data_IF_968622223808
#
_entry.id   IF_968622223808
#
_cell.length_a   1.000
_cell.length_b   1.000
_cell.length_c   1.000
_cell.angle_alpha   90.00
_cell.angle_beta   90.00
_cell.angle_gamma   90.00
#
_symmetry.space_group_name_H-M   'P 1'
#
loop_
_entity.id
_entity.type
_entity.pdbx_description
1 polymer ?
#
# COMPACT_ATOMS: atom_id res chain seq x y z
N UNK A 1 -20.03 -20.15 -12.75
CA UNK A 1 -19.38 -19.39 -12.01
C UNK A 1 -19.08 -18.55 -13.08
N UNK A 2 -18.89 -17.27 -12.19
CA UNK A 2 -18.45 -15.86 -12.28
C UNK A 2 -17.14 -15.82 -12.67
N UNK A 3 -16.70 -15.12 -13.87
CA UNK A 3 -15.19 -15.18 -14.16
C UNK A 3 -15.08 -14.37 -12.99
N UNK A 4 -13.83 -14.37 -11.92
CA UNK A 4 -13.35 -13.26 -11.32
C UNK A 4 -12.79 -11.75 -11.99
N UNK A 5 -13.03 -11.53 -13.31
CA UNK A 5 -12.80 -10.77 -14.11
C UNK A 5 -13.98 -10.34 -13.89
N UNK A 6 -14.93 -10.09 -13.83
CA UNK A 6 -16.35 -9.54 -13.53
C UNK A 6 -17.00 -9.36 -12.27
N UNK A 7 -15.99 -9.47 -11.21
CA UNK A 7 -16.19 -9.23 -10.19
C UNK A 7 -16.22 -7.46 -9.82
N UNK A 8 -16.99 -7.25 -9.04
CA UNK A 8 -17.28 -5.45 -8.34
C UNK A 8 -15.83 -5.20 -8.02
N UNK A 9 -15.43 -3.71 -8.71
CA UNK A 9 -14.29 -3.39 -8.18
C UNK A 9 -14.42 -1.57 -7.84
N UNK A 10 -14.02 -1.21 -6.78
CA UNK A 10 -14.38 0.21 -6.84
C UNK A 10 -13.57 0.91 -7.71
N UNK A 11 -14.08 2.16 -7.83
CA UNK A 11 -13.04 3.29 -8.98
C UNK A 11 -12.23 3.91 -8.36
N UNK A 12 -12.63 4.29 -7.12
CA UNK A 12 -12.40 5.50 -6.12
C UNK A 12 -11.23 4.53 -5.05
N UNK A 13 -11.41 3.01 -4.67
CA UNK A 13 -10.16 2.39 -3.89
C UNK A 13 -9.35 1.84 -4.36
N UNK A 14 -10.02 0.97 -5.92
CA UNK A 14 -9.15 -0.18 -6.59
C UNK A 14 -9.61 -1.72 -5.77
N UNK A 15 -10.23 -1.97 -4.60
CA UNK A 15 -10.48 -2.76 -3.83
C UNK A 15 -11.68 -3.42 -4.66
N UNK A 16 -11.49 -4.75 -4.92
CA UNK A 16 -12.23 -5.91 -5.66
C UNK A 16 -12.63 -7.00 -4.50
N UNK A 17 -14.20 -7.13 -4.50
CA UNK A 17 -15.26 -7.51 -3.94
C UNK A 17 -15.79 -8.86 -4.15
N UNK A 18 -16.05 -10.07 -3.38
CA UNK A 18 -16.82 -11.40 -3.93
C UNK A 18 -18.35 -11.03 -4.38
N UNK A 19 -18.23 -10.11 -5.11
CA UNK A 19 -19.92 -9.56 -5.56
C UNK A 19 -19.74 -9.06 -7.12
N UNK A 20 -20.68 -9.85 -7.88
CA UNK A 20 -20.69 -9.93 -9.14
C UNK A 20 -21.23 -8.61 -9.88
N UNK A 21 -20.68 -8.04 -10.95
CA UNK A 21 -20.71 -6.24 -11.18
C UNK A 21 -22.17 -6.28 -10.99
N UNK A 22 -23.02 -6.90 -11.59
CA UNK A 22 -24.63 -6.68 -11.84
C UNK A 22 -24.92 -6.43 -10.77
N UNK A 23 -24.76 -7.36 -9.58
CA UNK A 23 -24.69 -6.55 -7.66
C UNK A 23 -24.16 -6.02 -6.80
N UNK A 24 -23.55 -5.11 -7.86
CA UNK A 24 -22.63 -4.07 -7.21
C UNK A 24 -23.35 -3.35 -6.38
N UNK A 25 -22.86 -2.92 -4.97
CA UNK A 25 -23.95 -2.56 -3.97
C UNK A 25 -23.98 -0.72 -3.82
N UNK A 26 -24.59 -0.56 -3.33
CA UNK A 26 -24.65 1.53 -3.72
C UNK A 26 -23.57 2.33 -3.12
N UNK A 27 -23.06 1.69 -2.07
CA UNK A 27 -21.72 1.90 -1.08
C UNK A 27 -20.37 1.00 -0.88
N UNK A 28 -19.05 1.69 -1.43
CA UNK A 28 -18.13 0.71 -0.98
C UNK A 28 -17.75 1.03 0.61
N UNK A 29 -17.45 -0.22 1.55
CA UNK A 29 -17.30 -0.54 2.24
C UNK A 29 -16.27 0.30 2.99
N UNK A 30 -14.85 0.06 1.97
CA UNK A 30 -13.36 0.74 2.34
C UNK A 30 -13.35 1.88 2.09
N UNK A 31 -14.12 2.69 1.33
CA UNK A 31 -14.43 4.18 1.12
C UNK A 31 -14.99 4.82 2.23
N UNK A 32 -16.04 3.93 2.66
CA UNK A 32 -16.44 4.78 4.08
C UNK A 32 -15.85 4.39 5.06
N UNK A 33 -14.49 3.63 5.07
CA UNK A 33 -14.19 3.61 6.11
C UNK A 33 -13.35 4.96 6.26
N UNK A 34 -12.69 5.38 7.73
CA UNK A 34 -12.45 6.89 7.99
C UNK A 34 -11.38 7.42 7.34
N UNK A 35 -10.43 6.59 6.67
CA UNK A 35 -8.96 6.45 6.16
C UNK A 35 -8.87 6.40 4.67
N UNK A 36 -10.30 6.63 4.09
CA UNK A 36 -10.65 6.53 3.03
C UNK A 36 -12.16 7.86 2.66
N UNK A 37 -12.25 7.50 1.39
CA UNK A 37 -13.35 8.71 1.02
C UNK A 37 -14.18 8.55 0.38
N UNK A 38 -15.49 8.75 -0.07
CA UNK A 38 -16.41 7.97 -1.25
C UNK A 38 -16.16 9.84 -1.46
N UNK A 39 -16.34 10.08 -3.19
CA UNK A 39 -15.82 10.61 -3.88
C UNK A 39 -16.91 12.17 -3.83
N UNK A 40 -17.12 13.19 -3.80
CA UNK A 40 -18.15 14.39 -4.42
C UNK A 40 -19.03 13.63 -5.24
N UNK A 41 -18.89 13.36 -6.36
CA UNK A 41 -19.56 12.95 -7.56
C UNK A 41 -20.63 11.36 -6.98
N UNK A 42 -20.22 10.68 -5.63
CA UNK A 42 -21.08 9.31 -5.43
C UNK A 42 -19.69 8.15 -5.45
N UNK A 43 -20.22 7.07 -5.43
CA UNK A 43 -19.54 5.67 -5.37
C UNK A 43 -19.96 5.47 -7.19
N UNK A 44 -18.63 4.68 -7.06
CA UNK A 44 -18.81 4.26 -8.82
C UNK A 44 -17.97 2.64 -8.53
N UNK A 45 -18.03 1.72 -9.94
CA UNK A 45 -18.25 0.53 -9.67
C UNK A 45 -17.49 0.14 -10.92
N UNK A 46 -16.41 -0.60 -11.31
CA UNK A 46 -16.11 -1.11 -12.46
C UNK A 46 -15.47 -2.77 -12.36
N UNK A 47 -14.90 -3.42 -13.49
CA UNK A 47 -14.72 -4.93 -12.89
C UNK A 47 -13.15 -4.99 -13.79
N UNK A 48 -12.68 -5.71 -13.36
CA UNK A 48 -11.06 -6.24 -14.06
C UNK A 48 -11.35 -6.44 -15.52
N UNK A 49 -11.97 -6.64 -15.96
CA UNK A 49 -12.16 -7.31 -17.14
C UNK A 49 -12.27 -5.49 -17.96
N UNK A 50 -13.31 -4.62 -17.63
CA UNK A 50 -13.45 -3.58 -17.87
C UNK A 50 -11.98 -2.68 -18.28
N UNK A 51 -11.71 -2.61 -17.31
CA UNK A 51 -9.94 -1.99 -16.56
C UNK A 51 -8.83 -2.50 -17.48
N UNK A 52 -8.87 -3.93 -18.16
CA UNK A 52 -8.42 -4.93 -19.20
C UNK A 52 -8.25 -3.94 -20.59
N UNK A 53 -9.46 -3.77 -20.91
CA UNK A 53 -10.16 -2.81 -22.43
C UNK A 53 -9.72 -1.55 -22.35
N UNK A 54 -10.03 -0.82 -21.06
CA UNK A 54 -10.13 1.17 -21.21
C UNK A 54 -8.69 1.35 -20.32
N UNK A 55 -7.54 0.34 -19.90
CA UNK A 55 -6.75 0.66 -19.48
C UNK A 55 -5.37 0.31 -19.47
N UNK A 56 -4.20 0.26 -19.04
CA UNK A 56 -2.71 -0.30 -19.16
C UNK A 56 -1.83 -0.04 -18.28
N UNK A 57 -1.29 -0.34 -17.71
CA UNK A 57 0.26 -0.14 -16.88
C UNK A 57 1.12 -0.01 -17.47
N UNK A 58 1.61 1.16 -16.96
CA UNK A 58 3.04 1.75 -17.23
C UNK A 58 3.81 1.54 -16.32
N UNK A 59 5.49 1.03 -17.12
CA UNK A 59 6.65 0.89 -16.37
C UNK A 59 8.11 1.91 -15.92
N UNK A 60 8.25 2.08 -15.03
CA UNK A 60 9.35 2.75 -14.89
C UNK A 60 10.08 2.42 -14.10
N UNK A 61 11.51 2.29 -14.60
CA UNK A 61 12.33 1.78 -13.74
C UNK A 61 13.36 3.06 -13.28
N UNK A 62 13.83 2.15 -11.64
CA UNK A 62 14.33 3.29 -10.71
C UNK A 62 15.98 3.64 -11.32
N UNK A 63 16.03 5.06 -11.66
CA UNK A 63 17.32 5.17 -12.01
C UNK A 63 18.77 5.09 -11.35
N UNK A 64 18.49 4.69 -10.25
CA UNK A 64 19.67 4.28 -9.26
C UNK A 64 20.05 2.66 -8.88
N UNK A 65 18.69 2.31 -9.56
CA UNK A 65 18.66 0.95 -9.29
C UNK A 65 17.65 0.24 -10.12
N UNK A 66 18.66 -0.52 -11.55
CA UNK A 66 18.25 -0.90 -12.58
C UNK A 66 16.92 -2.16 -11.60
N UNK A 67 17.00 -3.05 -10.50
CA UNK A 67 16.35 -4.26 -10.15
C UNK A 67 14.98 -3.56 -9.73
N UNK A 68 14.78 -2.17 -9.81
CA UNK A 68 13.13 -1.96 -9.05
C UNK A 68 12.63 -1.12 -10.47
N UNK A 69 11.32 -1.44 -10.35
CA UNK A 69 9.86 -1.42 -11.35
C UNK A 69 9.04 -0.29 -10.24
N UNK A 70 8.66 0.45 -11.03
CA UNK A 70 7.26 0.92 -10.45
C UNK A 70 6.25 0.74 -11.61
N UNK A 71 5.26 0.35 -11.51
CA UNK A 71 3.62 0.16 -12.47
C UNK A 71 2.38 0.85 -11.77
N UNK A 72 1.98 1.61 -12.67
CA UNK A 72 0.98 2.35 -12.69
C UNK A 72 0.19 1.98 -13.52
N UNK A 73 -1.09 2.34 -13.28
CA UNK A 73 -2.35 1.98 -14.07
C UNK A 73 -2.73 3.13 -14.83
N UNK A 74 -2.69 3.01 -16.14
CA UNK A 74 -2.85 4.76 -17.23
C UNK A 74 -4.34 4.28 -18.00
N UNK A 75 -5.30 5.28 -18.03
CA UNK A 75 -5.58 6.27 -17.11
C UNK A 75 -5.65 6.38 -15.56
N UNK A 76 -5.84 6.92 -14.56
CA UNK A 76 -5.72 6.48 -13.48
C UNK A 76 -6.81 5.97 -13.17
N UNK A 77 -6.69 4.63 -12.23
CA UNK A 77 -7.56 4.63 -12.10
C UNK A 77 -7.17 4.17 -9.72
N UNK A 78 -8.44 4.17 -9.22
CA UNK A 78 -8.42 4.67 -7.63
C UNK A 78 -7.40 5.97 -7.03
N UNK A 79 -6.74 5.51 -6.17
CA UNK A 79 -5.79 6.77 -5.67
C UNK A 79 -4.56 6.97 -6.26
N UNK A 80 -4.40 6.85 -8.16
CA UNK A 80 -3.06 6.51 -8.65
C UNK A 80 -2.25 5.94 -8.30
N UNK A 81 -2.53 5.07 -7.10
CA UNK A 81 -0.70 3.91 -6.83
C UNK A 81 -0.27 3.41 -7.04
N UNK A 82 0.80 3.33 -7.04
CA UNK A 82 1.87 2.07 -7.81
C UNK A 82 2.15 0.85 -7.39
N UNK A 83 2.30 -0.09 -7.49
CA UNK A 83 2.88 -0.99 -7.42
C UNK A 83 4.21 -1.27 -7.52
N UNK A 84 5.56 -1.79 -6.65
CA UNK A 84 6.61 -2.00 -6.75
C UNK A 84 7.27 -3.01 -7.18
N UNK A 85 7.80 -3.59 -8.18
CA UNK A 85 8.39 -4.55 -8.46
C UNK A 85 9.96 -4.92 -8.19
N UNK A 86 10.55 -5.35 -7.31
CA UNK A 86 11.64 -6.14 -6.89
C UNK A 86 12.12 -7.32 -7.31
N UNK A 87 13.29 -6.78 -7.83
CA UNK A 87 14.10 -8.06 -8.55
C UNK A 87 15.53 -8.49 -6.85
N UNK A 88 15.31 -9.31 -6.78
CA UNK A 88 16.53 -9.95 -5.43
C UNK A 88 16.98 -11.60 -6.18
N UNK A 89 18.21 -11.79 -5.31
CA UNK A 89 19.02 -12.93 -5.49
C UNK A 89 17.85 -14.61 -5.02
N UNK A 90 17.26 -14.32 -4.49
CA UNK A 90 16.01 -15.19 -4.06
C UNK A 90 14.72 -14.84 -4.56
N UNK A 91 14.78 -14.40 -5.97
CA UNK A 91 12.80 -13.74 -6.24
C UNK A 91 12.77 -12.95 -6.49
N UNK A 92 11.72 -12.76 -7.42
CA UNK A 92 11.16 -11.14 -6.83
C UNK A 92 10.03 -10.91 -6.39
N UNK A 93 10.09 -9.59 -6.08
CA UNK A 93 8.67 -9.37 -5.11
C UNK A 93 7.94 -8.32 -5.32
N UNK A 94 6.67 -8.48 -5.63
CA UNK A 94 6.03 -7.22 -5.97
C UNK A 94 5.63 -6.54 -4.43
N UNK A 95 5.80 -5.12 -4.48
CA UNK A 95 5.22 -4.24 -2.64
C UNK A 95 4.04 -3.47 -3.47
N UNK A 96 3.10 -4.29 -2.72
CA UNK A 96 1.57 -3.77 -2.63
C UNK A 96 0.93 -3.89 -4.21
N UNK A 97 0.33 -3.94 -4.12
CA UNK A 97 -0.50 -4.43 -5.55
C UNK A 97 -1.58 -3.04 -5.97
N UNK A 98 -1.58 -3.08 -7.37
CA UNK A 98 -2.83 -2.54 -8.18
C UNK A 98 -4.08 -3.20 -8.81
N UNK A 99 -5.16 -2.72 -9.01
CA UNK A 99 -6.26 -2.96 -9.42
C UNK A 99 -6.04 -4.01 -10.92
N UNK A 100 -5.29 -3.29 -12.04
CA UNK A 100 -5.20 -3.72 -13.02
C UNK A 100 -3.86 -4.54 -13.69
N UNK A 101 -4.61 -6.01 -13.87
CA UNK A 101 -4.02 -7.00 -14.09
C UNK A 101 -4.18 -7.49 -15.75
N UNK A 102 -3.14 -6.69 -16.89
CA UNK A 102 -2.98 -6.81 -18.24
C UNK A 102 -2.21 -7.99 -18.74
N UNK A 103 -2.64 -8.33 -20.31
CA UNK A 103 -1.44 -9.35 -20.41
C UNK A 103 -0.12 -8.55 -20.34
N UNK A 104 -0.10 -7.90 -20.88
CA UNK A 104 1.48 -7.04 -20.99
C UNK A 104 1.88 -7.18 -19.74
N UNK A 105 1.63 -6.51 -19.22
CA UNK A 105 2.05 -6.63 -17.66
C UNK A 105 2.56 -7.95 -17.18
N UNK A 106 1.35 -9.15 -17.50
CA UNK A 106 2.17 -10.23 -17.04
C UNK A 106 3.37 -10.87 -17.66
N UNK A 107 3.47 -10.63 -18.89
CA UNK A 107 4.61 -10.77 -19.85
C UNK A 107 5.55 -9.74 -19.68
N UNK A 108 5.44 -8.89 -18.90
CA UNK A 108 6.83 -8.25 -18.46
C UNK A 108 7.07 -8.85 -17.15
N UNK A 109 6.56 -9.02 -16.18
CA UNK A 109 6.96 -9.54 -15.41
C UNK A 109 7.37 -11.11 -15.51
N UNK A 110 6.81 -11.81 -16.09
CA UNK A 110 7.59 -13.20 -16.34
C UNK A 110 8.66 -13.26 -17.77
N UNK A 111 8.88 -12.16 -18.13
CA UNK A 111 10.23 -12.26 -18.65
C UNK A 111 11.29 -11.40 -17.86
N UNK A 112 11.23 -11.34 -16.60
CA UNK A 112 11.85 -11.09 -15.77
C UNK A 112 12.29 -12.11 -14.62
N UNK A 113 11.73 -13.25 -14.38
CA UNK A 113 11.15 -14.21 -13.88
C UNK A 113 10.65 -14.27 -12.91
N UNK A 114 9.42 -13.90 -13.56
CA UNK A 114 7.85 -14.08 -12.63
C UNK A 114 8.13 -13.37 -11.19
N UNK A 115 7.43 -13.64 -10.12
CA UNK A 115 7.22 -13.18 -8.75
C UNK A 115 7.39 -14.55 -7.63
N UNK A 116 8.14 -14.42 -6.96
CA UNK A 116 8.09 -15.35 -5.88
C UNK A 116 7.30 -15.09 -4.60
N UNK A 117 6.94 -13.65 -4.18
CA UNK A 117 5.61 -13.28 -3.21
C UNK A 117 5.40 -11.92 -3.38
N UNK A 118 4.22 -12.04 -3.50
CA UNK A 118 3.50 -10.49 -3.29
C UNK A 118 3.50 -10.73 -1.66
N UNK A 119 3.84 -8.63 -1.27
CA UNK A 119 3.73 -8.40 0.06
C UNK A 119 3.06 -7.17 0.02
N UNK A 120 2.36 -7.27 0.62
CA UNK A 120 1.24 -5.48 0.80
C UNK A 120 1.35 -4.85 1.94
N UNK A 121 1.11 -3.66 1.82
CA UNK A 121 1.41 -2.97 3.30
C UNK A 121 -0.09 -2.75 4.17
N UNK A 122 -0.82 -2.55 3.34
CA UNK A 122 -2.12 -2.32 4.42
C UNK A 122 -3.21 -2.55 3.07
N UNK A 123 -5.30 -2.50 3.86
CA UNK A 123 -5.78 -2.77 3.26
C UNK A 123 -6.13 -2.26 1.97
N UNK A 124 -5.67 -0.86 1.35
CA UNK A 124 -6.01 -0.01 0.57
C UNK A 124 -5.03 -0.42 -1.18
N UNK A 125 -4.27 -1.39 -0.84
CA UNK A 125 -3.46 -1.75 -1.67
C UNK A 125 -3.94 -3.68 -1.77
N UNK A 126 -5.05 -3.57 -1.13
CA UNK A 126 -5.18 -5.36 -1.35
C UNK A 126 -5.45 -5.54 -3.19
N UNK A 127 -5.74 -4.21 -3.28
CA UNK A 127 -6.97 -4.53 -5.19
C UNK A 127 -7.33 -6.03 -5.47
N UNK A 128 -6.34 -5.93 -6.71
CA UNK A 128 -6.95 -7.53 -7.33
C UNK A 128 -5.82 -8.51 -6.75
N UNK A 129 -5.51 -8.74 -5.59
CA UNK A 129 -4.41 -9.33 -5.15
C UNK A 129 -4.27 -10.53 -5.28
N UNK A 130 -5.42 -11.46 -5.74
CA UNK A 130 -5.44 -12.90 -5.68
C UNK A 130 -5.29 -13.59 -7.39
N UNK A 131 -5.72 -12.34 -8.08
CA UNK A 131 -5.77 -12.54 -9.97
C UNK A 131 -4.32 -12.48 -9.68
N UNK A 132 -3.68 -11.80 -8.85
CA UNK A 132 -2.12 -11.64 -9.44
C UNK A 132 -1.86 -12.71 -8.89
N UNK A 133 -2.01 -13.41 -7.31
CA UNK A 133 -1.26 -14.78 -6.54
C UNK A 133 -1.46 -15.66 -8.10
N UNK A 134 -2.80 -15.85 -8.42
CA UNK A 134 -3.03 -16.78 -9.24
C UNK A 134 -2.36 -16.73 -10.35
N UNK A 135 -1.93 -15.75 -11.11
CA UNK A 135 -1.36 -15.47 -12.35
C UNK A 135 -0.06 -15.65 -12.35
N UNK A 136 0.56 -15.16 -11.36
CA UNK A 136 1.99 -15.36 -10.86
C UNK A 136 2.42 -16.83 -10.13
N UNK A 137 1.30 -17.94 -9.84
CA UNK A 137 1.66 -19.36 -8.47
C UNK A 137 2.81 -18.70 -7.21
N UNK A 138 2.37 -17.53 -6.66
CA UNK A 138 3.18 -17.28 -5.51
C UNK A 138 2.19 -16.73 -4.18
N UNK A 139 2.88 -16.95 -3.40
CA UNK A 139 2.09 -16.36 -1.98
C UNK A 139 2.02 -14.67 -2.07
N UNK A 140 1.11 -14.36 -1.33
CA UNK A 140 0.54 -12.98 -0.89
C UNK A 140 0.92 -12.53 1.03
N UNK A 141 1.58 -12.20 1.29
CA UNK A 141 1.88 -11.67 2.53
C UNK A 141 1.61 -11.01 2.89
N UNK A 142 -0.01 -10.97 4.04
CA UNK A 142 -0.50 -9.72 4.36
C UNK A 142 -0.53 -9.76 6.47
N UNK A 143 -0.75 -8.53 6.63
CA UNK A 143 -0.65 -8.57 8.52
C UNK A 143 -1.71 -9.13 8.62
N UNK A 144 -1.90 -10.24 9.80
CA UNK A 144 -3.63 -10.54 10.50
C UNK A 144 -4.12 -9.64 11.39
N UNK A 145 -3.69 -8.82 11.45
CA UNK A 145 -4.29 -7.48 12.20
C UNK A 145 -4.86 -7.22 11.35
N UNK A 146 -5.09 -7.28 9.93
CA UNK A 146 -5.65 -6.26 8.86
C UNK A 146 -7.29 -7.54 8.34
N UNK A 147 -7.00 -8.10 8.73
CA UNK A 147 -7.93 -9.31 8.09
C UNK A 147 -9.09 -8.96 7.93
N UNK A 148 -9.66 -7.95 8.78
CA UNK A 148 -11.18 -7.82 8.77
C UNK A 148 -11.84 -6.94 7.64
N UNK A 149 -10.64 -5.85 6.87
CA UNK A 149 -10.63 -5.24 5.72
C UNK A 149 -10.48 -6.56 4.45
N UNK A 150 -10.78 -7.43 4.74
CA UNK A 150 -10.66 -8.37 3.57
C UNK A 150 -11.62 -8.38 2.79
N UNK A 151 -11.87 -8.24 1.44
CA UNK A 151 -13.24 -7.94 1.11
C UNK A 151 -13.48 -9.59 -0.47
N UNK A 152 -12.62 -10.06 -0.70
CA UNK A 152 -12.25 -11.19 -1.56
C UNK A 152 -12.24 -12.81 0.06
N UNK A 153 -12.74 -13.86 -0.66
CA UNK A 153 -12.26 -14.89 -0.04
C UNK A 153 -11.31 -15.40 -0.85
N UNK A 154 -10.35 -16.33 0.01
CA UNK A 154 -9.30 -16.95 -0.99
C UNK A 154 -9.47 -18.56 -0.99
N UNK A 155 -10.27 -18.75 -1.92
CA UNK A 155 -10.55 -20.17 -2.18
C UNK A 155 -9.08 -21.41 -2.52
N UNK A 156 -7.86 -20.24 -2.93
CA UNK A 156 -6.81 -21.08 -3.59
C UNK A 156 -5.91 -21.41 -2.73
N UNK A 157 -5.72 -20.87 -0.99
CA UNK A 157 -5.24 -20.60 -0.25
C UNK A 157 -3.53 -19.50 -0.55
N UNK A 158 -4.04 -18.61 -1.05
CA UNK A 158 -3.22 -18.06 -1.67
C UNK A 158 -1.71 -17.03 -0.39
N UNK A 159 -2.96 -16.83 0.50
CA UNK A 159 -2.68 -15.33 1.41
C UNK A 159 -1.74 -16.30 2.71
N UNK A 160 -1.14 -15.83 3.23
CA UNK A 160 0.09 -15.81 4.25
C UNK A 160 -0.39 -14.51 4.89
N UNK A 161 -0.56 -15.02 6.57
CA UNK A 161 -1.37 -13.99 7.49
C UNK A 161 -0.35 -14.15 8.23
N UNK A 162 0.45 -13.10 8.58
CA UNK A 162 1.67 -12.97 9.70
C UNK A 162 1.34 -12.08 10.77
N UNK A 163 1.49 -12.81 12.15
CA UNK A 163 0.99 -12.06 13.40
C UNK A 163 2.15 -11.71 13.78
N UNK A 164 3.41 -11.70 13.75
CA UNK A 164 4.39 -11.26 13.89
C UNK A 164 4.68 -9.68 13.83
N UNK A 165 5.73 -9.55 14.58
CA UNK A 165 5.74 -7.82 14.53
C UNK A 165 6.77 -7.63 12.94
N UNK A 166 7.26 -8.51 12.23
CA UNK A 166 8.41 -8.61 11.52
C UNK A 166 8.09 -10.46 10.44
N UNK A 167 7.89 -10.55 9.13
CA UNK A 167 8.25 -11.31 8.39
C UNK A 167 9.52 -11.41 7.40
N UNK A 168 9.91 -12.50 7.91
CA UNK A 168 11.27 -12.57 6.22
C UNK A 168 10.07 -13.39 5.20
N UNK A 169 9.79 -12.72 4.19
CA UNK A 169 9.23 -13.22 2.75
C UNK A 169 10.14 -14.02 1.74
N UNK A 170 11.23 -13.67 1.82
CA UNK A 170 12.48 -13.66 1.36
C UNK A 170 13.72 -13.61 1.91
N UNK A 171 15.51 -14.60 1.53
CA UNK A 171 16.15 -14.14 2.54
C UNK A 171 16.62 -12.56 1.62
N UNK A 172 16.36 -11.95 2.92
CA UNK A 172 17.09 -10.33 3.13
C UNK A 172 15.88 -9.45 2.70
N UNK A 173 14.73 -10.17 2.38
CA UNK A 173 13.40 -9.20 1.95
C UNK A 173 12.36 -9.47 3.12
N UNK A 174 12.36 -8.33 4.59
CA UNK A 174 11.23 -8.44 5.59
C UNK A 174 10.13 -8.09 5.65
N UNK A 175 8.99 -8.26 5.65
CA UNK A 175 8.10 -7.38 6.01
C UNK A 175 8.09 -6.74 7.64
N UNK A 176 7.90 -5.36 8.00
CA UNK A 176 8.19 -5.05 9.12
C UNK A 176 6.62 -4.03 9.25
N UNK A 177 6.33 -4.70 10.51
CA UNK A 177 4.31 -3.97 10.83
C UNK A 177 4.39 -3.09 11.97
N UNK A 178 4.44 -2.06 11.62
CA UNK A 178 4.89 -0.26 12.06
C UNK A 178 3.38 -0.07 12.65
N UNK A 179 2.03 -0.27 12.20
CA UNK A 179 1.07 -0.11 12.46
C UNK A 179 0.80 1.47 12.32
N UNK A 180 -0.03 1.70 12.50
CA UNK A 180 -0.41 3.37 12.95
C UNK A 180 -1.41 4.00 11.33
N UNK A 181 -1.54 3.86 10.77
CA UNK A 181 -2.64 3.88 9.28
C UNK A 181 -3.70 3.14 9.37
N UNK A 182 -3.32 1.73 8.99
CA UNK A 182 -3.92 0.65 10.26
C UNK A 182 -2.75 -0.73 10.78
N UNK A 183 -3.69 -1.17 11.95
CA UNK A 183 -3.35 -2.01 13.03
C UNK A 183 -2.08 -3.18 12.21
N UNK A 184 -1.98 -3.26 11.08
CA UNK A 184 -1.53 -4.14 10.04
C UNK A 184 -0.13 -3.35 9.45
N UNK A 185 -0.40 -1.62 9.32
CA UNK A 185 0.31 -1.21 8.47
C UNK A 185 1.84 -1.84 8.15
N UNK A 186 2.50 -2.17 6.94
CA UNK A 186 3.59 -2.63 7.31
C UNK A 186 4.73 -2.01 6.22
N UNK A 187 5.88 -1.89 6.39
CA UNK A 187 6.43 -1.48 5.62
C UNK A 187 7.72 -2.67 5.20
N UNK A 188 8.51 -2.38 4.06
CA UNK A 188 9.08 -3.73 3.07
C UNK A 188 10.68 -3.04 3.66
N UNK A 189 11.57 -3.58 4.22
CA UNK A 189 12.80 -4.03 4.30
C UNK A 189 13.70 -4.76 3.23
N UNK A 190 14.56 -3.91 2.34
CA UNK A 190 15.30 -5.24 1.41
C UNK A 190 16.46 -4.01 0.89
N UNK A 191 17.78 -4.96 0.86
CA UNK A 191 18.65 -4.24 0.29
C UNK A 191 18.89 -2.71 0.95
N UNK A 192 18.99 -2.24 2.14
CA UNK A 192 19.45 -1.20 3.08
C UNK A 192 18.22 -0.07 1.94
N UNK A 193 17.27 -0.51 1.46
CA UNK A 193 15.64 0.04 1.44
C UNK A 193 14.63 -0.16 2.36
N UNK A 194 14.12 0.83 2.47
CA UNK A 194 12.55 0.99 3.02
C UNK A 194 11.66 1.20 2.37
N UNK A 195 10.73 1.07 2.59
CA UNK A 195 9.16 1.43 1.57
C UNK A 195 8.17 2.19 2.36
N UNK A 196 7.37 2.95 1.90
CA UNK A 196 5.89 3.64 2.17
C UNK A 196 6.18 4.61 3.49
N UNK A 197 7.04 5.19 3.67
CA UNK A 197 6.78 6.74 4.69
C UNK A 197 6.81 7.61 3.83
N UNK A 198 5.35 7.84 4.30
CA UNK A 198 5.08 9.10 3.48
C UNK A 198 5.91 10.61 3.50
N UNK A 199 6.60 11.02 2.60
CA UNK A 199 7.85 12.23 1.95
C UNK A 199 6.87 13.41 1.32
N UNK A 200 7.07 14.71 2.24
CA UNK A 200 6.55 16.01 1.14
C UNK A 200 7.55 16.03 0.22
N UNK A 201 6.97 16.81 -1.29
CA UNK A 201 7.73 17.15 -2.13
C UNK A 201 8.49 18.88 -1.60
N UNK A 202 9.62 18.89 -1.29
CA UNK A 202 10.14 20.48 -1.11
C UNK A 202 11.26 19.69 -1.89
N UNK A 203 12.35 20.74 -1.58
CA UNK A 203 13.88 20.77 -2.31
C UNK A 203 15.09 19.64 -1.63
N UNK A 204 16.20 19.53 -2.15
CA UNK A 204 17.13 18.52 -1.77
C UNK A 204 17.38 18.16 -0.28
N UNK A 205 17.68 19.79 -0.03
CA UNK A 205 17.79 20.16 1.47
C UNK A 205 16.53 19.82 2.30
N UNK A 206 15.40 20.12 1.88
CA UNK A 206 14.58 19.99 3.13
C UNK A 206 13.64 18.45 2.92
N UNK A 207 13.58 17.45 3.18
CA UNK A 207 13.37 16.11 3.84
C UNK A 207 12.26 16.55 5.06
N UNK A 208 10.85 16.08 4.58
CA UNK A 208 9.75 16.14 5.81
C UNK A 208 9.24 15.06 5.69
N UNK A 209 9.27 14.16 5.98
CA UNK A 209 7.95 13.12 6.37
C UNK A 209 6.91 13.58 7.39
N UNK A 210 5.81 12.85 6.81
CA UNK A 210 4.40 13.15 7.96
C UNK A 210 3.87 11.37 8.31
N UNK A 211 2.94 11.68 9.18
CA UNK A 211 2.68 10.53 9.50
C UNK A 211 0.76 10.60 9.62
N UNK A 212 0.13 10.06 8.93
CA UNK A 212 -1.34 9.85 9.16
C UNK A 212 -1.81 8.59 9.76
N UNK A 213 -3.07 9.13 10.17
CA UNK A 213 -3.98 7.97 10.33
C UNK A 213 -4.57 7.82 9.32
N UNK A 214 -5.21 9.10 8.73
CA UNK A 214 -6.09 8.60 7.19
C UNK A 214 -5.48 9.86 6.10
N UNK A 215 -4.52 9.17 5.46
CA UNK A 215 -3.99 10.13 4.69
C UNK A 215 -4.88 10.64 3.39
N UNK A 216 -6.14 9.90 3.42
CA UNK A 216 -6.47 11.18 1.97
C UNK A 216 -7.69 11.69 2.18
N UNK A 217 -8.09 11.55 4.13
CA UNK A 217 -8.80 12.82 4.94
C UNK A 217 -7.73 13.75 5.63
N UNK A 218 -6.52 13.46 5.35
CA UNK A 218 -5.62 13.89 6.20
C UNK A 218 -5.86 14.35 7.43
N UNK A 219 -6.33 13.48 8.36
CA UNK A 219 -6.23 12.82 9.71
C UNK A 219 -4.83 12.15 10.13
N UNK A 220 -3.95 13.39 10.85
CA UNK A 220 -2.58 13.11 11.03
C UNK A 220 -2.22 11.89 12.54
N UNK A 221 -1.87 11.31 12.60
CA UNK A 221 -1.63 10.07 13.21
C UNK A 221 -1.17 10.81 14.57
N UNK A 222 -2.00 10.27 16.15
CA UNK A 222 -1.39 10.41 17.31
C UNK A 222 0.01 10.11 17.51
N UNK A 223 0.62 10.99 18.73
CA UNK A 223 2.21 10.54 19.20
C UNK A 223 2.81 8.89 19.80
N UNK A 224 1.42 8.75 20.26
CA UNK A 224 1.85 7.14 20.81
C UNK A 224 1.92 6.24 19.50
N UNK A 225 1.05 6.60 18.40
CA UNK A 225 0.89 5.48 17.51
C UNK A 225 2.59 5.66 16.97
N UNK A 226 2.78 6.67 16.93
CA UNK A 226 3.93 7.21 16.09
C UNK A 226 5.54 6.67 16.78
N UNK A 227 4.82 6.84 18.61
CA UNK A 227 6.42 6.01 18.67
C UNK A 227 6.56 4.74 18.87
N UNK A 228 5.23 3.86 18.76
CA UNK A 228 5.14 2.71 18.65
C UNK A 228 5.80 2.47 17.09
N UNK A 229 5.33 3.19 15.88
CA UNK A 229 6.15 2.80 14.82
C UNK A 229 7.26 2.89 14.83
N UNK A 230 7.89 4.21 15.74
CA UNK A 230 9.52 3.88 15.77
C UNK A 230 10.40 3.54 16.28
N UNK A 231 9.79 2.68 17.76
CA UNK A 231 10.34 1.58 18.30
C UNK A 231 10.57 0.52 17.54
N UNK A 232 9.60 0.11 16.69
CA UNK A 232 9.77 -1.01 15.77
C UNK A 232 10.65 -0.99 14.48
N UNK A 233 10.51 0.25 13.82
CA UNK A 233 11.62 0.62 12.80
C UNK A 233 13.39 1.03 13.11
N UNK A 234 13.37 1.55 14.79
CA UNK A 234 14.85 1.81 15.16
C UNK A 234 15.99 0.68 15.27
N UNK A 235 15.49 -0.55 14.81
CA UNK A 235 16.59 -1.27 14.86
C UNK A 235 16.95 -1.42 13.20
N UNK A 236 16.71 -1.41 12.23
CA UNK A 236 16.40 -1.70 10.64
C UNK A 236 16.99 -0.61 10.00
N UNK A 237 18.53 -1.05 9.77
CA UNK A 237 19.37 0.09 8.92
C UNK A 237 18.65 -0.11 7.95
N UNK A 238 18.62 1.76 7.14
CA UNK A 238 18.08 1.59 5.41
C UNK A 238 18.66 2.98 5.53
N UNK A 239 19.25 3.48 4.19
CA UNK A 239 19.45 4.59 3.75
C UNK A 239 18.57 5.32 2.19
N UNK A 240 17.70 4.52 1.90
CA UNK A 240 16.75 4.93 1.29
C UNK A 240 15.33 4.44 1.40
N UNK A 241 14.34 5.40 1.45
CA UNK A 241 12.87 5.05 1.32
C UNK A 241 12.23 5.52 0.00
N UNK A 242 11.45 4.41 -0.42
CA UNK A 242 10.38 4.22 -1.59
C UNK A 242 9.01 4.42 -1.06
N UNK A 243 9.05 6.07 -0.90
CA UNK A 243 7.55 6.56 -0.84
C UNK A 243 6.35 6.02 -1.57
N UNK A 244 4.93 6.32 -1.34
CA UNK A 244 3.49 5.95 -2.16
C UNK A 244 4.00 6.56 -3.45
N UNK A 245 4.11 7.48 -3.87
CA UNK A 245 4.66 8.54 -5.01
C UNK A 245 6.15 8.28 -5.90
N UNK A 246 6.08 7.88 -6.97
CA UNK A 246 7.48 7.32 -7.64
C UNK A 246 8.50 8.22 -7.33
N UNK A 247 7.84 9.99 -7.82
CA UNK A 247 9.02 10.95 -7.38
C UNK A 247 9.32 11.27 -5.97
N UNK A 248 8.81 10.87 -4.84
CA UNK A 248 9.17 10.61 -3.08
C UNK A 248 10.00 10.48 -2.82
N UNK A 249 10.63 9.29 -3.61
CA UNK A 249 11.99 8.53 -3.33
C UNK A 249 13.19 9.30 -2.46
N UNK A 250 13.30 9.01 -1.18
CA UNK A 250 14.48 9.59 -0.60
C UNK A 250 15.50 8.90 -0.60
N UNK A 251 17.08 9.34 -0.76
CA UNK A 251 18.07 8.62 -0.80
C UNK A 251 19.29 9.40 0.03
N UNK A 252 18.99 9.72 1.16
CA UNK A 252 20.45 10.18 2.38
C UNK A 252 20.40 9.09 3.26
N UNK A 253 22.04 9.30 3.31
CA UNK A 253 22.44 8.47 4.23
C UNK A 253 21.60 8.58 5.86
N UNK A 254 21.63 9.78 6.56
CA UNK A 254 20.98 10.40 7.28
C UNK A 254 19.43 10.07 7.70
N UNK A 255 18.35 9.61 6.37
CA UNK A 255 17.08 9.67 6.19
C UNK A 255 16.23 9.29 7.78
N UNK A 256 16.87 8.26 8.17
CA UNK A 256 16.54 7.79 9.46
C UNK A 256 16.41 8.67 10.12
N UNK A 257 17.21 9.83 10.38
CA UNK A 257 16.97 11.02 11.29
C UNK A 257 15.99 12.02 11.00
N UNK A 258 16.07 11.89 9.57
CA UNK A 258 14.94 12.62 9.49
C UNK A 258 13.53 12.27 9.68
N UNK A 259 13.41 11.17 9.65
CA UNK A 259 12.25 10.66 10.19
C UNK A 259 11.51 11.00 10.93
N UNK A 260 12.69 10.72 12.31
CA UNK A 260 12.80 10.74 13.93
C UNK A 260 12.20 12.46 14.53
N UNK A 261 12.80 13.31 13.34
CA UNK A 261 12.64 14.42 13.89
C UNK A 261 11.52 14.96 13.51
N UNK A 262 11.07 14.55 11.85
CA UNK A 262 9.59 14.20 11.30
C UNK A 262 8.53 14.28 12.52
N UNK A 263 8.61 12.42 13.21
CA UNK A 263 8.20 12.64 14.12
C UNK A 263 7.50 13.31 15.12
N UNK A 264 9.22 14.15 15.60
CA UNK A 264 8.89 14.70 16.82
C UNK A 264 8.54 15.52 16.66
N UNK A 265 8.64 16.65 15.67
CA UNK A 265 8.24 17.99 15.11
C UNK A 265 6.82 17.56 14.92
N UNK A 266 5.91 16.52 14.22
CA UNK A 266 4.38 16.10 14.29
C UNK A 266 3.78 15.92 15.55
N UNK A 267 4.69 15.33 16.88
CA UNK A 267 4.40 14.67 18.09
C UNK A 267 4.04 16.22 19.28
N UNK A 268 5.16 17.29 18.88
CA UNK A 268 5.11 18.34 19.46
C UNK A 268 3.98 19.62 19.49
N UNK A 269 3.22 19.11 17.96
CA UNK A 269 2.24 20.32 17.81
C UNK A 269 0.89 19.57 17.82
N UNK A 270 0.74 18.37 18.32
CA UNK A 270 -0.77 17.64 18.75
C UNK A 270 -0.79 17.42 19.99
N UNK A 271 -1.92 18.18 20.36
CA UNK A 271 -2.21 17.83 21.85
C UNK A 271 -2.90 16.43 21.84
N UNK A 272 -2.89 16.12 22.93
CA UNK A 272 -2.95 14.83 23.04
C UNK A 272 -4.49 14.76 23.33
N UNK A 273 -4.87 13.69 24.14
CA UNK A 273 -6.27 12.91 24.01
C UNK A 273 -7.23 13.71 24.58
N UNK A 274 -6.65 14.52 25.66
CA UNK A 274 -7.32 14.98 26.49
C UNK A 274 -8.08 16.98 26.50
N UNK A 275 -7.48 17.11 25.14
CA UNK A 275 -7.74 18.66 24.62
C UNK A 275 -9.54 18.86 24.39
N UNK A 276 -10.17 19.82 24.79
CA UNK A 276 -11.62 19.77 24.84
C UNK A 276 -12.53 19.72 23.28
N UNK A 277 -11.39 20.36 22.90
CA UNK A 277 -11.63 20.11 21.22
C UNK A 277 -12.53 18.75 20.79
N UNK A 278 -11.93 17.28 21.45
CA UNK A 278 -12.55 16.04 21.44
C UNK A 278 -13.69 15.71 22.17
N UNK A 279 -14.39 16.62 23.06
CA UNK A 279 -15.92 16.57 23.63
C UNK A 279 -16.70 17.03 22.78
N UNK A 280 -16.51 17.85 21.87
CA UNK A 280 -17.38 19.16 21.01
C UNK A 280 -18.33 17.85 20.13
N UNK A 281 -19.43 18.40 19.64
CA UNK A 281 -20.53 17.59 18.81
C UNK A 281 -20.93 18.29 17.76
N UNK A 282 -20.87 17.64 16.08
CA UNK A 282 -21.16 18.39 15.62
C UNK A 282 -22.23 18.75 15.20
N UNK A 283 -22.34 19.71 14.74
CA UNK A 283 -24.02 20.46 14.96
C UNK A 283 -24.65 19.99 13.89
N UNK A 284 -25.95 19.46 14.27
CA UNK A 284 -27.42 19.02 13.99
C UNK A 284 -27.58 18.86 12.42
#
# INVERSE_FOLDING_TARGET
>A
MTSSGNLCLCVTCGTQYDIPFVERPSTCRMCNEPRQFVPPSGQSWTTLEELQTTHKNEFKQDQNDKRIWSIFSTPQVAIGQRAVFIQTESGNVLWDCISLLDQETINFIKSHGGLAAIAISHPHFYSTHLEWAREFDCPVYLAYDDQEWLNRKDTEHRRILFRDETQEILPGVTMIKLGGHFPGSSVLHWNNNISRLNRLHHTKDHQVFFFHYAFSNFIPLGPTAMHLMWNRLRPWHFTAVYSLFFRTTVREPNVKDLILESMQRQAKHQENTGHPLLEEQPSA
#
